data_IF_408801035574
#
_entry.id   IF_408801035574
#
_cell.length_a   1.000
_cell.length_b   1.000
_cell.length_c   1.000
_cell.angle_alpha   90.00
_cell.angle_beta   90.00
_cell.angle_gamma   90.00
#
_symmetry.space_group_name_H-M   'P 1'
#
loop_
_entity.id
_entity.type
_entity.pdbx_description
1 polymer ?
#
# COMPACT_ATOMS: atom_id res chain seq x y z
N UNK A 1 -13.28 -29.18 30.32
CA UNK A 1 -12.78 -30.34 29.72
C UNK A 1 -12.04 -29.92 28.26
N UNK A 2 -10.79 -30.00 28.09
CA UNK A 2 -9.83 -29.72 27.04
C UNK A 2 -10.38 -30.97 26.08
N UNK A 3 -11.07 -30.38 24.71
CA UNK A 3 -10.98 -31.30 23.65
C UNK A 3 -9.56 -32.05 23.54
N UNK A 4 -9.85 -33.40 23.21
CA UNK A 4 -8.62 -34.27 22.67
C UNK A 4 -8.92 -33.93 20.84
N UNK A 5 -7.49 -33.98 20.30
CA UNK A 5 -7.24 -33.91 18.86
C UNK A 5 -8.32 -34.88 18.45
N UNK A 6 -8.27 -36.40 18.74
CA UNK A 6 -9.56 -37.02 18.37
C UNK A 6 -10.68 -36.82 18.55
N UNK A 7 -11.49 -36.09 19.49
CA UNK A 7 -12.34 -35.56 19.40
C UNK A 7 -12.74 -34.01 18.70
N UNK A 8 -11.70 -33.31 18.26
CA UNK A 8 -11.58 -32.25 17.21
C UNK A 8 -12.08 -32.94 15.56
N UNK A 9 -11.35 -33.69 15.71
CA UNK A 9 -11.61 -34.36 14.01
C UNK A 9 -13.06 -35.45 14.26
N UNK A 10 -13.59 -35.82 15.53
CA UNK A 10 -14.89 -36.53 15.68
C UNK A 10 -14.68 -37.98 15.21
N UNK A 11 -13.36 -38.51 15.78
CA UNK A 11 -13.29 -39.81 15.61
C UNK A 11 -12.76 -40.38 17.14
N UNK A 12 -12.97 -41.43 17.00
CA UNK A 12 -12.25 -42.76 18.75
C UNK A 12 -11.07 -42.58 18.73
N UNK A 13 -10.32 -42.46 20.09
CA UNK A 13 -8.77 -42.72 20.25
C UNK A 13 -8.58 -44.06 19.82
N UNK A 14 -7.35 -44.38 18.90
CA UNK A 14 -7.25 -45.74 18.15
C UNK A 14 -7.16 -45.83 17.11
N UNK A 15 -7.75 -45.05 16.73
CA UNK A 15 -8.25 -45.26 15.01
C UNK A 15 -7.17 -45.04 14.11
N UNK A 16 -7.17 -45.67 12.80
CA UNK A 16 -5.62 -46.14 12.03
C UNK A 16 -5.24 -44.81 11.42
N UNK A 17 -4.42 -44.65 11.03
CA UNK A 17 -3.94 -43.24 10.10
C UNK A 17 -4.66 -43.26 8.55
N UNK A 18 -5.25 -44.44 8.58
CA UNK A 18 -6.48 -43.53 6.83
C UNK A 18 -7.91 -42.99 7.62
N UNK A 19 -8.05 -43.45 8.98
CA UNK A 19 -8.95 -42.92 9.15
C UNK A 19 -9.56 -41.67 9.83
N UNK A 20 -7.90 -41.32 10.97
CA UNK A 20 -7.70 -40.02 10.78
C UNK A 20 -7.26 -39.12 9.80
N UNK A 21 -6.93 -39.77 8.51
CA UNK A 21 -6.58 -38.69 7.27
C UNK A 21 -8.34 -38.36 6.41
N UNK A 22 -8.70 -39.52 6.60
CA UNK A 22 -10.03 -39.77 5.96
C UNK A 22 -11.22 -38.46 6.75
N UNK A 23 -11.03 -38.25 7.96
CA UNK A 23 -11.63 -37.59 8.91
C UNK A 23 -11.30 -36.16 9.03
N UNK A 24 -9.86 -36.10 8.63
CA UNK A 24 -9.54 -34.51 8.12
C UNK A 24 -10.23 -33.85 7.07
N UNK A 25 -10.04 -35.10 5.99
CA UNK A 25 -10.51 -34.47 4.35
C UNK A 25 -12.14 -34.17 4.43
N UNK A 26 -12.71 -34.82 5.42
CA UNK A 26 -14.39 -34.70 5.48
C UNK A 26 -14.43 -33.32 5.81
N UNK A 27 -13.62 -33.11 7.03
CA UNK A 27 -14.03 -32.02 7.59
C UNK A 27 -13.31 -30.67 7.38
N UNK A 28 -12.09 -30.63 6.42
CA UNK A 28 -11.32 -29.75 5.76
C UNK A 28 -12.52 -29.57 4.37
N UNK A 29 -13.25 -30.28 3.81
CA UNK A 29 -14.20 -30.02 2.81
C UNK A 29 -15.52 -29.34 3.25
N UNK A 30 -15.49 -29.13 4.36
CA UNK A 30 -17.08 -28.69 5.00
C UNK A 30 -16.51 -27.25 5.68
N UNK A 31 -15.39 -27.10 5.65
CA UNK A 31 -15.13 -25.96 6.73
C UNK A 31 -13.66 -25.13 5.96
N UNK A 32 -13.84 -25.40 4.81
CA UNK A 32 -13.21 -24.83 3.78
C UNK A 32 -13.47 -23.41 3.56
N UNK A 33 -12.74 -21.98 3.32
CA UNK A 33 -13.18 -21.15 2.95
C UNK A 33 -13.61 -20.67 1.91
N UNK A 34 -13.93 -21.23 0.88
CA UNK A 34 -13.96 -21.44 -0.41
C UNK A 34 -15.77 -21.73 -0.47
N UNK A 35 -16.42 -22.02 0.73
CA UNK A 35 -17.76 -22.67 0.72
C UNK A 35 -18.27 -21.73 2.29
N UNK A 36 -17.49 -20.99 2.73
CA UNK A 36 -18.38 -20.35 3.46
C UNK A 36 -17.67 -21.05 5.23
N UNK A 37 -16.68 -21.63 5.08
CA UNK A 37 -16.86 -22.48 6.95
C UNK A 37 -15.86 -20.80 7.71
N UNK A 38 -15.77 -20.93 9.20
CA UNK A 38 -15.38 -20.29 9.91
C UNK A 38 -13.58 -20.68 10.17
N UNK A 39 -12.54 -19.83 9.58
CA UNK A 39 -11.42 -19.60 9.47
C UNK A 39 -10.85 -20.37 10.41
N UNK A 40 -11.43 -20.41 11.73
CA UNK A 40 -10.89 -20.54 13.34
C UNK A 40 -11.22 -22.04 13.33
N UNK A 41 -12.23 -22.71 12.94
CA UNK A 41 -12.62 -24.19 13.38
C UNK A 41 -11.45 -24.87 12.25
N UNK A 42 -11.45 -24.42 11.12
CA UNK A 42 -10.71 -25.19 10.42
C UNK A 42 -9.29 -25.11 10.70
N UNK A 43 -8.49 -24.31 11.44
CA UNK A 43 -7.33 -23.89 11.93
C UNK A 43 -7.37 -25.01 12.65
N UNK A 44 -8.01 -25.29 13.60
CA UNK A 44 -8.13 -26.04 14.84
C UNK A 44 -8.28 -27.41 14.38
N UNK A 45 -8.73 -27.92 12.89
CA UNK A 45 -9.25 -29.19 12.54
C UNK A 45 -7.75 -29.47 12.11
N UNK A 46 -6.70 -28.31 11.27
CA UNK A 46 -5.66 -29.21 10.80
C UNK A 46 -4.80 -29.16 12.18
N UNK A 47 -4.92 -28.28 12.69
CA UNK A 47 -4.08 -28.35 14.20
C UNK A 47 -3.90 -29.75 14.39
N UNK A 48 -5.14 -30.70 15.11
CA UNK A 48 -5.99 -31.61 15.31
C UNK A 48 -5.34 -33.25 14.96
N UNK A 49 -5.08 -32.78 12.91
CA UNK A 49 -4.74 -33.83 12.22
C UNK A 49 -3.25 -33.84 12.11
N UNK A 50 -2.80 -32.88 12.76
CA UNK A 50 -0.75 -32.79 12.18
C UNK A 50 -0.67 -33.36 14.00
N UNK A 51 -0.95 -32.90 14.89
CA UNK A 51 -0.50 -33.48 16.23
C UNK A 51 -1.13 -34.81 16.03
N UNK A 52 -2.02 -35.26 15.56
CA UNK A 52 -2.38 -37.16 15.56
C UNK A 52 -1.26 -37.54 14.79
N UNK A 53 -0.77 -37.01 13.91
CA UNK A 53 0.91 -37.69 13.17
C UNK A 53 1.53 -38.17 13.31
N UNK A 54 2.37 -36.97 14.95
CA UNK A 54 3.38 -37.29 15.67
C UNK A 54 2.75 -38.22 17.22
N UNK A 55 1.70 -38.71 16.79
CA UNK A 55 1.36 -39.22 18.09
C UNK A 55 0.70 -38.34 18.99
N UNK A 56 0.40 -37.42 19.27
CA UNK A 56 -0.11 -36.33 19.89
C UNK A 56 -1.72 -36.37 20.21
N UNK A 57 -1.79 -37.16 21.57
CA UNK A 57 -3.23 -36.82 21.68
C UNK A 57 -4.09 -35.50 22.37
N UNK A 58 -3.46 -34.40 22.45
CA UNK A 58 -3.89 -32.89 22.84
C UNK A 58 -3.54 -31.93 22.29
N UNK A 59 -3.96 -31.04 22.18
CA UNK A 59 -3.32 -29.82 21.55
C UNK A 59 -2.79 -29.49 22.06
N UNK A 60 -1.81 -28.51 21.81
CA UNK A 60 -1.13 -27.84 22.33
C UNK A 60 -1.18 -26.70 23.69
N UNK A 61 -0.95 -26.94 24.73
CA UNK A 61 -1.69 -25.82 25.82
C UNK A 61 -0.82 -25.14 25.63
N UNK A 62 -1.21 -23.69 26.02
CA UNK A 62 -1.29 -22.42 26.19
C UNK A 62 0.20 -22.38 26.94
N UNK A 63 0.77 -23.31 27.73
CA UNK A 63 2.26 -23.52 28.38
C UNK A 63 3.18 -23.75 27.73
N UNK A 64 2.73 -24.97 26.82
CA UNK A 64 3.33 -25.41 26.00
C UNK A 64 3.60 -24.80 24.36
N UNK A 65 2.78 -23.86 24.17
CA UNK A 65 2.84 -22.94 23.47
C UNK A 65 3.70 -21.92 23.65
N UNK A 66 3.72 -21.38 24.52
CA UNK A 66 5.12 -20.66 25.37
C UNK A 66 6.24 -21.36 25.53
N UNK A 67 6.42 -22.80 26.02
CA UNK A 67 7.96 -23.22 25.97
C UNK A 67 8.18 -23.75 24.52
N UNK A 68 7.47 -24.54 23.15
CA UNK A 68 7.93 -24.24 22.38
C UNK A 68 7.75 -23.40 21.05
N UNK A 69 7.43 -22.27 21.66
CA UNK A 69 7.72 -20.63 21.59
C UNK A 69 9.23 -20.47 21.99
N UNK A 70 10.38 -21.06 21.75
CA UNK A 70 12.15 -20.48 22.56
C UNK A 70 11.57 -19.18 23.07
N UNK A 71 10.52 -18.60 23.99
CA UNK A 71 10.79 -17.17 24.87
C UNK A 71 11.41 -17.40 25.65
N UNK A 72 12.95 -16.92 25.37
CA UNK A 72 14.09 -16.18 26.43
C UNK A 72 13.66 -15.28 26.42
N UNK A 73 13.57 -15.07 28.16
CA UNK A 73 13.05 -14.04 28.45
C UNK A 73 14.47 -13.23 28.97
N UNK A 74 15.33 -12.45 28.58
CA UNK A 74 16.32 -11.86 28.32
C UNK A 74 17.40 -11.41 27.08
N UNK A 75 16.51 -10.91 25.67
CA UNK A 75 17.38 -10.46 24.33
C UNK A 75 17.90 -9.56 24.93
N UNK A 76 19.13 -9.60 24.45
CA UNK A 76 19.97 -7.78 24.27
C UNK A 76 18.75 -7.26 22.86
N UNK A 77 19.47 -6.06 22.48
CA UNK A 77 18.71 -5.46 21.00
C UNK A 77 19.33 -6.34 20.08
N UNK A 78 20.68 -6.75 20.82
CA UNK A 78 21.58 -7.72 19.80
C UNK A 78 21.56 -9.44 19.65
N UNK A 79 20.71 -9.60 20.42
CA UNK A 79 20.05 -10.72 20.14
C UNK A 79 18.80 -10.66 19.23
N UNK A 80 18.31 -9.84 19.28
CA UNK A 80 17.07 -9.47 18.22
C UNK A 80 17.31 -9.06 16.93
N UNK A 81 18.37 -8.19 17.11
CA UNK A 81 19.19 -8.11 15.28
C UNK A 81 19.56 -9.00 14.80
N UNK A 82 20.41 -10.25 15.59
CA UNK A 82 20.64 -11.30 15.24
C UNK A 82 19.39 -12.11 14.60
N UNK A 83 18.54 -12.35 15.35
CA UNK A 83 17.16 -13.24 14.83
C UNK A 83 16.94 -12.47 13.68
N UNK A 84 16.35 -11.22 13.65
CA UNK A 84 16.23 -10.62 12.38
C UNK A 84 17.05 -10.92 10.78
N UNK A 85 18.33 -11.01 11.43
CA UNK A 85 18.90 -10.63 10.37
C UNK A 85 18.58 -12.11 9.89
N UNK A 86 18.69 -13.87 10.93
CA UNK A 86 18.05 -14.82 10.20
C UNK A 86 17.44 -15.18 9.53
N UNK A 87 16.63 -14.45 10.15
CA UNK A 87 14.87 -14.50 9.40
C UNK A 87 14.79 -14.14 8.36
N UNK A 88 15.35 -12.58 8.02
CA UNK A 88 15.65 -11.94 6.77
C UNK A 88 16.46 -13.26 5.65
N UNK A 89 17.10 -13.50 5.85
CA UNK A 89 18.38 -14.40 4.91
C UNK A 89 17.63 -15.65 4.49
N UNK A 90 16.84 -15.74 5.43
CA UNK A 90 16.58 -17.46 4.91
C UNK A 90 14.45 -16.88 4.06
N UNK A 91 14.08 -15.75 4.46
CA UNK A 91 12.77 -15.34 3.84
C UNK A 91 13.23 -14.88 2.30
N UNK A 92 14.92 -14.19 2.46
CA UNK A 92 15.06 -13.73 1.17
C UNK A 92 15.34 -14.92 0.32
N UNK A 93 16.08 -15.88 0.50
CA UNK A 93 16.91 -17.24 -0.18
C UNK A 93 15.35 -17.96 -1.02
N UNK A 94 14.07 -18.00 0.46
CA UNK A 94 13.18 -18.57 -0.29
C UNK A 94 12.13 -17.77 -0.84
N UNK A 95 12.47 -16.67 -0.95
CA UNK A 95 11.55 -16.15 -1.97
C UNK A 95 11.91 -15.45 -3.57
N UNK A 96 13.05 -15.98 -3.79
CA UNK A 96 14.16 -15.88 -4.94
C UNK A 96 14.05 -17.31 -5.46
N UNK A 97 14.21 -18.14 -4.52
CA UNK A 97 13.82 -19.72 -4.73
C UNK A 97 12.13 -19.79 -5.62
N UNK A 98 10.73 -19.52 -4.77
CA UNK A 98 9.69 -18.59 -5.36
C UNK A 98 9.79 -17.98 -6.69
N UNK A 99 10.90 -17.22 -6.92
CA UNK A 99 11.07 -15.97 -8.33
C UNK A 99 11.40 -16.71 -9.50
N UNK A 100 11.89 -17.64 -9.04
CA UNK A 100 12.93 -18.89 -10.46
C UNK A 100 12.02 -19.66 -10.55
N UNK A 101 11.29 -20.42 -9.68
CA UNK A 101 10.60 -21.36 -9.86
C UNK A 101 8.83 -20.49 -10.95
N UNK A 102 8.50 -19.47 -10.66
CA UNK A 102 7.54 -18.85 -11.42
C UNK A 102 8.01 -18.02 -12.88
N UNK A 103 9.35 -17.93 -12.56
CA UNK A 103 10.26 -17.54 -14.06
C UNK A 103 9.96 -18.89 -15.30
N UNK A 104 10.38 -19.71 -14.47
CA UNK A 104 10.30 -21.18 -15.16
C UNK A 104 9.17 -21.64 -15.66
N UNK A 105 8.06 -21.79 -14.59
CA UNK A 105 6.67 -21.65 -15.47
C UNK A 105 6.30 -20.40 -16.29
N UNK A 106 6.63 -19.68 -16.53
CA UNK A 106 6.39 -18.51 -17.21
C UNK A 106 7.22 -18.74 -18.64
N UNK A 107 8.20 -18.85 -18.37
CA UNK A 107 9.17 -19.34 -20.05
C UNK A 107 8.95 -20.85 -20.44
N UNK A 108 8.27 -21.87 -19.77
CA UNK A 108 7.61 -22.74 -20.36
C UNK A 108 6.34 -22.97 -20.59
N UNK A 109 5.64 -21.76 -20.54
CA UNK A 109 4.41 -21.60 -20.30
C UNK A 109 3.75 -23.10 -20.19
N UNK A 110 3.58 -23.29 -18.68
CA UNK A 110 3.13 -24.00 -17.49
C UNK A 110 2.47 -23.68 -16.37
N UNK A 111 1.24 -24.18 -16.14
CA UNK A 111 0.68 -24.18 -15.08
C UNK A 111 1.16 -24.87 -13.89
N UNK A 112 1.74 -24.15 -12.64
CA UNK A 112 1.30 -24.92 -11.61
C UNK A 112 0.94 -24.06 -10.12
N UNK A 113 0.98 -24.61 -9.04
CA UNK A 113 1.06 -24.20 -7.68
C UNK A 113 1.73 -24.16 -6.79
N UNK A 114 2.35 -23.78 -5.65
CA UNK A 114 3.43 -24.28 -5.08
C UNK A 114 3.13 -23.41 -3.95
N UNK A 115 3.44 -23.69 -2.47
CA UNK A 115 3.40 -23.22 -1.13
C UNK A 115 5.05 -23.23 -1.07
N UNK A 116 5.13 -21.90 -0.90
CA UNK A 116 6.54 -21.54 -0.39
C UNK A 116 6.33 -20.83 1.56
N UNK A 117 7.23 -20.09 1.92
CA UNK A 117 7.15 -20.18 3.21
C UNK A 117 7.18 -21.28 4.59
N UNK A 118 7.43 -20.97 5.46
CA UNK A 118 6.69 -21.72 6.83
C UNK A 118 6.27 -21.44 7.56
N UNK A 119 5.32 -22.49 8.66
CA UNK A 119 4.36 -22.33 9.94
C UNK A 119 5.13 -21.25 10.50
N UNK A 120 6.19 -20.53 10.88
CA UNK A 120 7.01 -19.53 11.39
C UNK A 120 7.20 -18.49 11.03
N UNK A 121 7.53 -18.35 9.82
CA UNK A 121 7.64 -17.51 8.96
C UNK A 121 7.04 -16.62 8.31
N UNK A 122 5.45 -17.33 8.23
CA UNK A 122 4.36 -16.98 7.22
C UNK A 122 4.48 -18.08 5.78
N UNK A 123 3.84 -18.55 5.48
CA UNK A 123 3.23 -19.35 3.97
C UNK A 123 2.86 -18.35 3.32
N UNK A 124 3.04 -18.35 2.12
CA UNK A 124 2.61 -18.04 0.77
C UNK A 124 2.23 -18.76 -0.64
N UNK A 125 1.53 -18.71 -0.75
CA UNK A 125 1.01 -19.46 -2.08
C UNK A 125 1.18 -19.11 -3.37
N UNK A 126 1.71 -19.47 -4.32
CA UNK A 126 2.21 -19.12 -5.74
C UNK A 126 1.37 -19.77 -6.54
N UNK A 127 0.75 -19.05 -7.59
CA UNK A 127 -0.08 -20.08 -8.84
C UNK A 127 0.03 -19.34 -10.07
N UNK A 128 0.78 -20.10 -10.98
CA UNK A 128 0.79 -19.04 -12.30
C UNK A 128 -0.11 -20.01 -12.99
N UNK A 129 -1.47 -19.12 -13.21
CA UNK A 129 -2.55 -19.20 -14.06
C UNK A 129 -2.64 -19.82 -15.88
N UNK A 130 -3.32 -19.74 -16.33
CA UNK A 130 -2.62 -20.55 -17.92
C UNK A 130 -2.33 -19.39 -19.04
N UNK A 131 -3.18 -17.85 -18.16
CA UNK A 131 -2.80 -16.53 -18.90
C UNK A 131 -2.12 -16.19 -18.75
N UNK A 132 -0.99 -16.54 -17.68
CA UNK A 132 0.55 -15.81 -17.90
C UNK A 132 0.12 -14.90 -16.42
N UNK A 133 -0.85 -14.78 -15.81
CA UNK A 133 -0.64 -14.57 -14.26
C UNK A 133 -0.63 -14.84 -13.11
N UNK A 134 0.25 -14.73 -12.45
CA UNK A 134 0.62 -14.96 -11.36
C UNK A 134 0.31 -14.65 -10.00
N UNK A 135 -0.79 -15.66 -9.73
CA UNK A 135 -1.68 -15.34 -8.24
C UNK A 135 -0.79 -15.39 -6.86
N UNK A 136 -1.03 -14.68 -6.13
CA UNK A 136 -0.03 -15.08 -5.07
C UNK A 136 -1.20 -14.80 -3.86
N UNK A 137 -0.99 -15.61 -2.73
CA UNK A 137 -1.84 -16.05 -1.69
C UNK A 137 -1.23 -16.17 -0.60
N UNK A 138 -1.53 -14.68 0.24
CA UNK A 138 -0.38 -14.83 2.15
C UNK A 138 -0.12 -13.72 1.95
N UNK A 139 0.66 -13.50 3.09
CA UNK A 139 0.98 -12.10 3.59
C UNK A 139 2.41 -11.80 2.79
N UNK A 140 2.77 -10.59 2.09
CA UNK A 140 4.81 -11.64 1.36
C UNK A 140 5.27 -10.13 2.28
N UNK A 141 6.72 -10.96 2.33
CA UNK A 141 7.88 -10.05 3.57
C UNK A 141 8.68 -10.40 3.29
N UNK A 142 9.88 -9.70 3.31
CA UNK A 142 11.46 -9.30 3.14
C UNK A 142 12.05 -10.71 1.30
N UNK A 143 12.34 -9.58 0.61
CA UNK A 143 13.08 -10.47 -0.90
C UNK A 143 12.65 -9.07 -1.77
N UNK A 144 13.43 -9.58 -2.90
CA UNK A 144 13.59 -9.11 -3.92
C UNK A 144 12.48 -10.35 -5.41
N UNK A 145 11.41 -9.63 -5.70
CA UNK A 145 10.46 -10.87 -6.50
C UNK A 145 10.60 -10.09 -7.50
N UNK A 146 10.83 -10.60 -8.91
CA UNK A 146 10.54 -10.29 -10.04
C UNK A 146 9.97 -11.18 -11.40
N UNK A 147 8.82 -10.30 -12.23
CA UNK A 147 7.98 -11.34 -12.68
C UNK A 147 7.79 -10.68 -13.87
N UNK A 148 7.20 -11.58 -15.66
CA UNK A 148 7.45 -10.97 -16.71
C UNK A 148 5.99 -11.27 -16.94
N UNK A 149 5.09 -10.53 -16.34
CA UNK A 149 3.27 -11.03 -16.50
C UNK A 149 2.31 -10.09 -15.65
N UNK A 150 1.51 -10.26 -15.89
CA UNK A 150 0.71 -9.77 -14.37
C UNK A 150 0.51 -10.77 -12.98
N UNK A 151 0.69 -9.83 -12.43
CA UNK A 151 0.46 -10.47 -10.51
C UNK A 151 -0.89 -10.19 -10.31
N UNK A 152 -1.59 -11.16 -9.33
CA UNK A 152 -2.94 -10.65 -8.82
C UNK A 152 -2.85 -11.67 -7.15
N UNK A 153 -2.72 -9.98 -6.52
CA UNK A 153 -2.33 -10.32 -4.54
C UNK A 153 -3.26 -10.46 -4.01
N UNK A 154 -3.37 -11.42 -3.23
CA UNK A 154 -4.23 -11.81 -1.82
C UNK A 154 -3.52 -12.16 -0.47
N UNK A 155 -3.18 -10.54 0.18
CA UNK A 155 -2.75 -10.47 1.16
C UNK A 155 -1.99 -9.04 1.21
N UNK A 156 -1.42 -8.71 2.67
CA UNK A 156 -1.02 -7.56 2.66
C UNK A 156 0.99 -7.86 2.33
N UNK A 157 1.48 -6.74 2.17
CA UNK A 157 2.54 -6.65 1.55
C UNK A 157 3.61 -5.87 2.89
N UNK A 158 4.43 -6.34 3.33
CA UNK A 158 5.18 -5.42 4.15
C UNK A 158 6.47 -5.32 4.31
N UNK A 159 7.66 -4.83 4.41
CA UNK A 159 9.06 -4.25 4.63
C UNK A 159 9.83 -4.49 5.91
N UNK A 160 10.19 -5.69 6.39
CA UNK A 160 11.39 -6.00 7.25
C UNK A 160 11.89 -4.12 7.50
N UNK A 161 11.77 -3.37 8.59
CA UNK A 161 12.12 -2.55 8.95
C UNK A 161 13.14 -1.91 9.86
N UNK A 162 13.93 -3.41 9.97
CA UNK A 162 15.61 -3.78 10.91
C UNK A 162 16.52 -3.80 9.86
N UNK A 163 16.10 -3.80 8.62
CA UNK A 163 17.67 -4.03 7.59
C UNK A 163 16.71 -3.36 6.36
N UNK A 164 17.28 -3.04 5.66
CA UNK A 164 17.24 -2.55 4.38
C UNK A 164 18.42 -3.58 3.23
N UNK A 165 18.62 -4.22 3.69
CA UNK A 165 19.39 -6.01 3.07
C UNK A 165 18.30 -6.71 2.32
N UNK A 166 17.34 -6.82 3.34
CA UNK A 166 15.69 -7.02 3.35
C UNK A 166 14.90 -6.53 2.59
N UNK A 167 14.96 -5.44 2.18
CA UNK A 167 13.80 -4.78 1.67
C UNK A 167 12.57 -5.91 0.97
N UNK A 168 12.02 -5.37 0.95
CA UNK A 168 10.74 -5.62 0.18
C UNK A 168 10.45 -5.34 -1.26
N UNK A 169 11.11 -5.80 -2.45
CA UNK A 169 10.95 -5.00 -3.73
C UNK A 169 10.07 -6.25 -4.97
N UNK A 170 9.02 -5.65 -5.16
CA UNK A 170 8.52 -6.22 -6.29
C UNK A 170 8.35 -5.84 -7.48
N UNK A 171 8.99 -6.41 -8.78
CA UNK A 171 8.74 -5.36 -9.96
C UNK A 171 8.61 -6.80 -10.77
N UNK A 172 7.69 -6.19 -11.83
CA UNK A 172 6.85 -6.10 -13.03
C UNK A 172 7.93 -5.97 -14.28
N UNK A 173 8.01 -6.55 -15.65
CA UNK A 173 8.43 -5.97 -16.26
C UNK A 173 7.62 -5.95 -17.24
N UNK A 174 6.32 -6.79 -17.18
CA UNK A 174 5.26 -6.17 -17.92
C UNK A 174 4.23 -6.94 -17.24
N UNK A 175 3.03 -6.40 -18.03
CA UNK A 175 1.66 -6.34 -17.13
C UNK A 175 1.19 -5.62 -15.45
N UNK A 176 -0.18 -5.86 -15.13
CA UNK A 176 -0.98 -5.39 -13.86
C UNK A 176 -0.40 -5.89 -12.69
N UNK A 177 -0.05 -5.09 -11.93
CA UNK A 177 0.07 -5.44 -10.28
C UNK A 177 -1.12 -5.17 -9.96
N UNK A 178 -2.27 -6.00 -9.03
CA UNK A 178 -3.50 -6.01 -8.59
C UNK A 178 -3.68 -6.47 -7.27
N UNK A 179 -4.29 -5.86 -6.41
CA UNK A 179 -4.90 -6.78 -5.08
C UNK A 179 -6.07 -7.40 -5.77
N UNK A 180 -6.86 -8.34 -4.78
CA UNK A 180 -8.09 -9.02 -5.25
C UNK A 180 -9.24 -8.13 -4.16
N UNK A 181 -9.82 -7.01 -5.11
CA UNK A 181 -11.15 -6.44 -4.71
C UNK A 181 -10.41 -5.41 -3.34
N UNK A 182 -9.44 -4.64 -3.61
CA UNK A 182 -8.79 -3.46 -3.40
C UNK A 182 -9.76 -2.84 -2.14
N UNK A 183 -11.20 -2.44 -2.34
CA UNK A 183 -11.60 -1.50 -1.94
C UNK A 183 -12.71 -2.47 -0.61
N UNK A 184 -12.74 -3.85 -0.81
CA UNK A 184 -13.41 -4.45 -0.04
C UNK A 184 -12.68 -5.16 1.29
N UNK A 185 -11.17 -5.51 0.49
CA UNK A 185 -10.47 -6.14 1.61
C UNK A 185 -9.49 -4.99 2.14
N UNK A 186 -8.97 -5.53 3.28
CA UNK A 186 -8.36 -4.27 4.13
C UNK A 186 -6.44 -4.77 4.15
N UNK A 187 -6.56 -4.99 3.34
CA UNK A 187 -4.95 -5.45 2.60
C UNK A 187 -4.40 -4.13 2.62
N UNK A 188 -3.20 -4.43 2.71
CA UNK A 188 -2.46 -3.06 3.04
C UNK A 188 -0.99 -3.27 2.35
N UNK A 189 -0.31 -2.20 1.57
CA UNK A 189 1.36 -2.12 1.60
C UNK A 189 1.94 -0.93 2.56
N UNK A 190 3.28 -1.71 3.34
CA UNK A 190 3.51 -0.72 4.44
C UNK A 190 5.02 -1.05 4.37
N UNK A 191 5.61 -0.29 5.27
CA UNK A 191 6.65 -0.09 6.11
C UNK A 191 7.94 -0.18 5.24
N UNK A 192 7.88 0.50 4.11
CA UNK A 192 9.05 0.55 3.36
C UNK A 192 8.90 -0.11 1.87
N UNK A 193 7.57 -0.87 2.03
CA UNK A 193 7.86 -1.89 0.84
C UNK A 193 8.03 -1.30 -1.00
N UNK A 194 8.64 -2.09 -1.61
CA UNK A 194 8.79 -1.34 -3.26
C UNK A 194 8.18 -2.10 -3.90
N UNK A 195 6.95 -1.55 -4.79
CA UNK A 195 6.32 -2.25 -6.14
C UNK A 195 6.96 -1.21 -7.38
N UNK A 196 7.43 -2.20 -8.31
CA UNK A 196 7.64 -1.01 -9.54
C UNK A 196 7.50 -1.90 -10.38
N UNK A 197 6.32 -1.31 -11.74
CA UNK A 197 5.72 -1.91 -13.04
C UNK A 197 6.41 -0.73 -13.95
N UNK A 198 6.77 -1.80 -14.97
CA UNK A 198 7.47 -0.76 -16.32
C UNK A 198 6.62 -0.59 -17.43
N UNK A 199 5.97 -1.76 -17.49
CA UNK A 199 4.82 -1.96 -18.60
C UNK A 199 3.63 -2.24 -18.19
N UNK A 200 2.89 -1.75 -17.22
CA UNK A 200 1.48 -2.21 -16.88
C UNK A 200 0.89 -0.95 -15.91
N UNK A 201 -0.20 -1.40 -14.97
CA UNK A 201 -0.54 -0.90 -14.32
C UNK A 201 -0.76 -1.24 -12.66
N UNK A 202 -0.83 -0.44 -11.75
CA UNK A 202 -1.27 -0.55 -10.12
C UNK A 202 -2.55 -0.75 -9.48
N UNK A 203 -3.03 -1.43 -9.66
CA UNK A 203 -4.28 -1.37 -8.35
C UNK A 203 -4.67 -2.07 -7.37
N UNK A 204 -4.14 -1.20 -6.30
CA UNK A 204 -4.16 -1.43 -4.92
C UNK A 204 -5.03 -0.86 -4.10
N UNK A 205 -4.79 -1.29 -2.46
CA UNK A 205 -6.10 -0.58 -1.68
C UNK A 205 -5.32 0.53 -0.92
N UNK A 206 -4.66 0.05 0.20
CA UNK A 206 -3.98 0.82 0.95
C UNK A 206 -2.27 0.71 0.78
N UNK A 207 -1.98 2.33 1.37
CA UNK A 207 -0.88 2.89 1.41
C UNK A 207 -0.06 3.06 2.38
N UNK A 208 1.00 2.42 3.45
CA UNK A 208 1.41 3.26 4.23
C UNK A 208 2.89 3.66 4.30
N UNK A 209 3.23 4.74 4.44
CA UNK A 209 4.82 4.25 5.31
C UNK A 209 5.19 4.25 6.74
N UNK A 210 6.28 4.46 7.51
CA UNK A 210 6.43 4.84 8.50
C UNK A 210 7.23 5.50 8.87
N UNK A 211 7.83 6.55 10.08
CA UNK A 211 8.69 6.95 10.66
C UNK A 211 8.84 6.46 12.27
N UNK A 212 10.33 6.14 12.20
CA UNK A 212 10.49 5.48 13.70
C UNK A 212 11.01 7.11 14.25
N UNK A 213 11.04 7.18 15.65
CA UNK A 213 11.93 7.97 15.95
C UNK A 213 13.25 7.05 16.76
N UNK A 214 14.62 7.30 16.52
CA UNK A 214 15.43 6.20 17.09
C UNK A 214 16.60 7.42 17.76
N UNK A 215 16.96 6.63 19.42
CA UNK A 215 17.95 7.62 19.80
C UNK A 215 19.26 7.69 19.18
N UNK A 216 19.84 9.07 19.36
CA UNK A 216 21.37 9.19 18.56
C UNK A 216 22.31 8.19 19.71
N UNK A 217 23.01 7.95 19.00
CA UNK A 217 23.72 6.62 19.56
C UNK A 217 24.60 7.28 20.36
N UNK A 218 25.43 8.48 20.18
CA UNK A 218 26.36 9.55 21.22
C UNK A 218 25.80 10.20 22.16
N UNK A 219 24.64 11.11 21.62
CA UNK A 219 24.22 12.35 22.18
C UNK A 219 22.47 11.71 23.16
N UNK A 220 22.40 11.29 24.03
CA UNK A 220 21.50 11.21 24.79
C UNK A 220 20.27 12.20 25.06
N UNK A 221 19.14 11.39 24.55
CA UNK A 221 17.75 12.94 24.50
C UNK A 221 17.33 12.85 23.54
N UNK A 222 18.70 13.11 22.33
CA UNK A 222 18.91 13.65 21.05
C UNK A 222 17.67 12.06 20.25
N UNK A 223 17.38 12.56 19.15
CA UNK A 223 16.35 11.28 18.49
C UNK A 223 16.74 11.82 16.93
N UNK A 224 16.99 11.32 15.94
CA UNK A 224 17.09 11.39 14.75
C UNK A 224 15.22 10.36 14.49
N UNK A 225 15.25 10.99 12.87
CA UNK A 225 14.26 10.29 12.28
C UNK A 225 14.35 9.28 11.22
N UNK A 226 14.21 7.42 11.59
CA UNK A 226 14.30 7.19 10.03
C UNK A 226 13.02 7.16 9.76
N UNK A 227 13.26 7.55 8.65
CA UNK A 227 11.55 7.37 7.37
C UNK A 227 12.00 5.75 7.16
N UNK A 228 11.25 5.13 6.75
CA UNK A 228 10.92 4.14 5.84
C UNK A 228 9.54 4.42 5.18
N UNK A 229 9.71 5.05 3.62
CA UNK A 229 8.75 5.63 3.05
C UNK A 229 8.31 4.33 1.54
N UNK A 230 7.12 4.04 1.72
CA UNK A 230 6.78 2.94 1.01
C UNK A 230 6.30 4.01 -0.65
N UNK A 231 7.13 2.83 -1.22
CA UNK A 231 7.69 3.34 -2.91
C UNK A 231 6.68 2.65 -3.94
N UNK A 232 5.85 3.09 -4.73
CA UNK A 232 4.90 2.62 -5.82
C UNK A 232 5.41 3.27 -7.19
N UNK A 233 6.05 2.39 -8.04
CA UNK A 233 6.30 3.17 -9.61
C UNK A 233 5.63 2.46 -10.53
N UNK A 234 4.62 3.55 -11.41
CA UNK A 234 4.33 2.71 -12.40
C UNK A 234 4.67 3.89 -13.74
N UNK A 235 5.81 4.39 -13.89
CA UNK A 235 5.57 5.40 -15.08
C UNK A 235 5.40 5.70 -15.68
N UNK A 236 5.45 4.68 -16.88
CA UNK A 236 4.40 4.67 -18.15
C UNK A 236 2.73 4.42 -18.21
N UNK A 237 1.98 3.97 -16.89
CA UNK A 237 1.13 3.35 -16.65
C UNK A 237 0.49 4.26 -15.20
N UNK A 238 -0.81 3.28 -15.15
CA UNK A 238 -1.69 4.19 -14.08
C UNK A 238 -1.71 3.32 -12.64
N UNK A 239 -1.77 4.36 -11.43
CA UNK A 239 -1.57 3.87 -10.48
C UNK A 239 -3.08 4.25 -9.37
N UNK A 240 -3.69 3.53 -9.00
CA UNK A 240 -4.86 3.06 -8.44
C UNK A 240 -4.96 2.91 -7.47
N UNK A 241 -4.86 3.74 -6.08
CA UNK A 241 -4.68 3.83 -4.64
C UNK A 241 -6.02 3.92 -3.81
N UNK A 242 -6.10 3.25 -2.52
CA UNK A 242 -7.64 4.09 -1.59
C UNK A 242 -6.94 5.10 -0.76
N UNK A 243 -6.54 4.96 0.62
CA UNK A 243 -5.56 5.57 1.37
C UNK A 243 -4.26 5.62 1.76
N UNK A 244 -3.14 6.77 1.30
CA UNK A 244 -1.93 6.11 1.15
C UNK A 244 -1.67 7.62 2.57
N UNK A 245 -0.93 6.81 3.26
CA UNK A 245 -0.44 7.97 4.08
C UNK A 245 1.22 7.64 4.90
N UNK A 246 1.64 8.41 6.00
CA UNK A 246 2.88 8.50 6.65
C UNK A 246 4.08 7.89 6.09
N UNK A 247 4.33 8.37 4.92
CA UNK A 247 5.53 8.35 4.38
C UNK A 247 5.22 7.29 3.07
N UNK A 248 4.81 8.05 1.93
CA UNK A 248 4.49 7.19 0.80
C UNK A 248 4.97 7.54 -0.57
N UNK A 249 5.32 7.47 -1.60
CA UNK A 249 5.65 8.07 -3.19
C UNK A 249 4.82 6.93 -3.67
N UNK A 250 4.35 7.60 -4.94
CA UNK A 250 3.57 6.98 -5.77
C UNK A 250 4.26 8.25 -7.35
N UNK A 251 4.88 7.22 -8.41
CA UNK A 251 5.04 7.52 -9.15
C UNK A 251 4.86 6.78 -10.55
N UNK A 252 3.66 7.72 -11.84
CA UNK A 252 3.15 7.23 -12.41
C UNK A 252 2.84 8.09 -13.86
N UNK A 253 2.34 7.70 -14.84
CA UNK A 253 1.73 8.58 -16.09
C UNK A 253 -0.02 9.49 -15.35
N UNK A 254 -0.33 8.54 -14.66
CA UNK A 254 -1.69 8.95 -14.17
C UNK A 254 -1.72 8.09 -12.76
N UNK A 255 -2.29 9.26 -11.37
CA UNK A 255 -2.63 8.70 -10.69
C UNK A 255 -3.89 9.12 -9.81
N UNK A 256 -4.89 7.49 -9.52
CA UNK A 256 -5.89 8.23 -8.97
C UNK A 256 -6.01 7.42 -7.68
N UNK A 257 -6.50 8.40 -6.64
CA UNK A 257 -6.43 8.09 -5.03
C UNK A 257 -7.86 8.44 -4.37
N UNK A 258 -7.88 7.88 -3.57
CA UNK A 258 -8.94 8.39 -2.22
C UNK A 258 -8.52 9.09 -1.34
N UNK A 259 -7.86 8.76 -0.44
CA UNK A 259 -7.44 9.81 0.09
C UNK A 259 -5.40 10.25 -0.07
N UNK A 260 -5.20 11.14 0.77
CA UNK A 260 -4.06 11.26 1.32
C UNK A 260 -3.62 11.74 2.45
N UNK A 261 -2.71 11.23 2.94
CA UNK A 261 -2.80 11.83 4.88
C UNK A 261 -1.23 11.72 4.67
N UNK A 262 -0.82 13.07 5.39
CA UNK A 262 0.70 12.71 6.32
C UNK A 262 2.06 12.17 5.08
N UNK A 263 2.65 13.30 4.79
CA UNK A 263 4.02 13.51 4.22
C UNK A 263 4.02 12.47 2.99
N UNK A 264 3.05 12.56 2.37
CA UNK A 264 2.72 11.71 0.91
C UNK A 264 3.50 12.43 -0.20
N UNK A 265 3.81 11.66 -1.10
CA UNK A 265 4.75 12.54 -2.65
C UNK A 265 4.22 11.68 -3.37
N UNK A 266 3.67 12.45 -4.47
CA UNK A 266 2.65 12.14 -5.93
C UNK A 266 3.31 12.78 -6.82
N UNK A 267 3.89 12.00 -7.84
CA UNK A 267 4.11 12.24 -9.14
C UNK A 267 3.71 12.07 -10.16
N UNK A 268 2.94 12.76 -11.26
CA UNK A 268 2.12 12.04 -12.55
C UNK A 268 1.91 13.50 -12.99
N UNK A 269 1.39 12.97 -14.35
CA UNK A 269 0.83 14.31 -15.45
C UNK A 269 -0.71 14.12 -14.98
N UNK A 270 -1.37 13.09 -14.70
CA UNK A 270 -2.58 12.83 -14.26
C UNK A 270 -2.84 12.59 -12.87
N UNK A 271 -3.18 13.45 -11.91
CA UNK A 271 -3.75 13.17 -10.63
C UNK A 271 -5.55 13.62 -10.42
N UNK A 272 -6.09 12.02 -9.75
CA UNK A 272 -7.34 12.37 -9.67
C UNK A 272 -7.05 11.88 -8.07
N UNK A 273 -8.49 13.18 -7.73
CA UNK A 273 -8.60 12.93 -6.01
C UNK A 273 -9.50 12.43 -5.99
N UNK A 274 -10.78 11.62 -5.92
CA UNK A 274 -11.80 11.32 -4.95
C UNK A 274 -12.54 11.19 -3.77
N UNK A 275 -11.15 11.45 -3.32
CA UNK A 275 -11.68 11.88 -1.22
C UNK A 275 -11.84 13.14 -0.99
N UNK A 276 -12.24 13.03 0.72
CA UNK A 276 -12.55 14.38 1.29
C UNK A 276 -10.82 14.89 1.57
N UNK A 277 -9.93 13.90 1.34
CA UNK A 277 -8.61 14.20 2.54
C UNK A 277 -7.46 14.44 1.42
N UNK A 278 -6.61 15.35 2.05
CA UNK A 278 -5.30 15.76 1.63
C UNK A 278 -3.94 16.49 2.65
N UNK A 279 -3.89 16.01 3.67
CA UNK A 279 -3.64 16.48 4.68
C UNK A 279 -1.65 16.73 4.33
N UNK A 280 -1.13 16.83 6.06
CA UNK A 280 -0.36 17.45 6.21
C UNK A 280 0.96 17.07 5.41
N UNK A 281 2.13 17.99 5.26
CA UNK A 281 3.38 17.63 4.66
C UNK A 281 3.38 17.25 3.43
N UNK A 282 2.26 16.72 2.52
CA UNK A 282 2.18 16.38 1.46
C UNK A 282 2.48 17.32 -0.30
N UNK A 283 3.17 16.64 -0.77
CA UNK A 283 3.59 16.97 -2.20
C UNK A 283 3.08 16.88 -3.37
N UNK A 284 2.42 17.34 -4.29
CA UNK A 284 2.09 16.76 -5.35
C UNK A 284 3.18 17.45 -6.74
N UNK A 285 3.87 16.42 -7.61
CA UNK A 285 4.62 17.15 -8.37
C UNK A 285 3.73 16.30 -9.78
N UNK A 286 3.43 17.83 -9.85
CA UNK A 286 2.53 17.71 -11.61
C UNK A 286 3.93 18.19 -12.85
N UNK A 287 3.87 17.00 -13.36
CA UNK A 287 4.55 16.71 -14.49
C UNK A 287 4.25 17.48 -16.02
N UNK A 288 5.09 18.04 -17.15
CA UNK A 288 4.26 19.08 -17.64
C UNK A 288 3.47 18.89 -18.38
N UNK A 289 2.17 19.79 -19.11
CA UNK A 289 1.63 19.32 -19.51
C UNK A 289 0.44 18.67 -18.79
N UNK A 290 0.32 18.74 -17.39
CA UNK A 290 -0.56 17.72 -16.61
C UNK A 290 -1.58 18.31 -16.46
N UNK A 291 -2.60 17.86 -15.29
CA UNK A 291 -3.44 18.52 -14.81
C UNK A 291 -4.04 17.77 -13.70
N UNK A 292 -4.87 18.62 -13.11
CA UNK A 292 -4.91 17.61 -11.16
C UNK A 292 -6.99 18.10 -11.14
N UNK A 293 -7.50 16.91 -10.86
CA UNK A 293 -8.97 17.38 -10.10
C UNK A 293 -9.35 16.56 -9.38
N UNK A 294 -10.25 17.00 -8.51
CA UNK A 294 -10.75 17.41 -7.43
C UNK A 294 -12.24 17.03 -7.57
N UNK A 295 -13.18 15.26 -7.16
CA UNK A 295 -13.89 15.36 -7.83
C UNK A 295 -15.36 15.35 -6.63
N UNK A 296 -14.70 15.50 -5.17
CA UNK A 296 -15.91 15.97 -4.14
C UNK A 296 -16.08 17.22 -4.50
N UNK A 297 -17.61 17.20 -4.27
CA UNK A 297 -18.51 17.88 -4.11
C UNK A 297 -18.35 19.26 -3.80
N UNK A 298 -17.48 19.25 -2.56
CA UNK A 298 -16.95 21.02 -1.89
C UNK A 298 -15.43 20.30 -2.10
N UNK A 299 -14.92 21.69 -1.46
CA UNK A 299 -13.42 21.77 -1.31
C UNK A 299 -13.55 20.43 -0.23
N UNK A 300 -11.63 19.86 -0.60
CA UNK A 300 -11.76 18.94 -0.11
C UNK A 300 -11.83 18.91 1.85
N UNK A 301 -12.42 18.45 2.77
CA UNK A 301 -12.68 19.05 3.93
C UNK A 301 -11.54 19.15 4.77
N UNK A 302 -10.44 17.58 4.75
CA UNK A 302 -9.13 17.79 4.89
C UNK A 302 -8.14 18.38 4.33
N UNK A 303 -8.32 19.59 3.89
CA UNK A 303 -7.30 20.20 3.20
C UNK A 303 -6.24 20.56 3.79
N UNK A 304 -5.02 20.25 4.13
CA UNK A 304 -3.77 21.21 4.83
C UNK A 304 -3.45 22.28 4.15
N UNK A 305 -3.01 23.18 5.10
CA UNK A 305 -2.92 24.62 4.74
C UNK A 305 -1.00 24.28 4.09
N UNK A 306 -0.65 23.46 4.52
CA UNK A 306 0.85 22.92 4.18
C UNK A 306 1.20 22.40 3.03
N UNK A 307 -0.16 21.61 2.19
CA UNK A 307 -0.08 20.92 1.48
C UNK A 307 0.49 21.60 -0.20
N UNK A 308 1.38 21.11 -0.88
CA UNK A 308 2.58 22.10 -1.77
C UNK A 308 2.30 21.27 -3.43
N UNK A 309 1.65 22.05 -4.58
CA UNK A 309 1.98 21.26 -5.52
C UNK A 309 3.00 22.41 -6.18
N UNK A 310 4.18 21.37 -6.43
CA UNK A 310 5.46 21.79 -7.21
C UNK A 310 5.15 21.52 -8.43
N UNK A 311 5.72 22.07 -9.44
CA UNK A 311 5.32 22.07 -10.84
C UNK A 311 7.08 21.49 -11.07
N UNK A 312 6.84 20.75 -12.63
CA UNK A 312 8.39 20.01 -13.27
C UNK A 312 9.42 21.20 -13.40
N UNK A 313 8.91 22.76 -13.21
CA UNK A 313 9.80 23.67 -13.52
C UNK A 313 10.33 24.29 -12.23
N UNK A 314 9.77 23.77 -11.13
CA UNK A 314 10.18 24.17 -9.87
C UNK A 314 9.86 24.88 -9.05
N UNK A 315 8.26 25.64 -10.13
CA UNK A 315 7.35 26.33 -9.39
C UNK A 315 6.35 25.70 -7.85
N UNK A 316 6.66 26.21 -6.98
CA UNK A 316 5.88 26.12 -5.53
C UNK A 316 4.27 26.81 -5.39
N UNK A 317 3.39 25.90 -5.14
CA UNK A 317 2.11 26.58 -4.81
C UNK A 317 1.48 25.83 -3.82
N UNK A 318 1.33 27.09 -2.98
CA UNK A 318 0.62 26.35 -1.91
C UNK A 318 -0.90 26.00 -1.77
N UNK A 319 -1.52 24.69 -1.62
CA UNK A 319 -2.40 24.28 -2.29
C UNK A 319 -3.48 24.72 -1.89
N UNK A 320 -3.68 25.34 -0.30
CA UNK A 320 -4.46 26.69 0.38
C UNK A 320 -5.08 27.54 -0.87
N UNK A 321 -3.79 28.31 -1.23
CA UNK A 321 -4.14 28.90 -2.34
C UNK A 321 -4.82 28.85 -3.75
N UNK A 322 -5.03 27.91 -3.49
CA UNK A 322 -6.21 27.42 -4.43
C UNK A 322 -7.40 26.96 -4.16
N UNK A 323 -7.54 27.17 -3.19
CA UNK A 323 -9.09 26.68 -2.50
C UNK A 323 -9.84 27.76 -2.51
N UNK A 324 -9.41 29.05 -2.22
CA UNK A 324 -10.39 29.91 -2.32
C UNK A 324 -10.27 30.66 -3.83
N UNK A 325 -9.15 30.21 -4.31
CA UNK A 325 -9.35 31.08 -6.29
C UNK A 325 -10.35 30.88 -6.75
N UNK A 326 -11.25 31.47 -6.72
CA UNK A 326 -12.51 31.52 -7.74
C UNK A 326 -12.06 31.09 -9.36
N UNK A 327 -13.33 30.52 -9.98
CA UNK A 327 -12.67 29.67 -11.42
C UNK A 327 -12.86 31.02 -12.73
N UNK A 328 -13.75 32.11 -12.06
CA UNK A 328 -14.31 33.17 -12.66
C UNK A 328 -13.05 34.23 -12.76
N UNK A 329 -12.17 34.18 -11.34
CA UNK A 329 -10.83 34.88 -12.41
C UNK A 329 -9.81 34.72 -12.36
N UNK A 330 -9.72 33.62 -13.13
CA UNK A 330 -9.05 33.14 -13.76
C UNK A 330 -9.08 33.68 -15.30
N UNK A 331 -7.80 33.83 -16.38
CA UNK A 331 -7.41 34.20 -17.85
C UNK A 331 -8.76 34.01 -18.56
N UNK A 332 -9.01 34.72 -19.48
CA UNK A 332 -10.15 33.78 -20.49
C UNK A 332 -9.53 33.04 -21.24
N UNK A 333 -8.18 33.20 -21.45
CA UNK A 333 -7.22 31.72 -22.61
C UNK A 333 -7.26 30.57 -21.92
N UNK A 334 -7.51 30.52 -20.40
CA UNK A 334 -7.89 29.07 -19.61
C UNK A 334 -9.20 28.93 -19.65
N UNK A 335 -10.08 29.55 -19.61
CA UNK A 335 -11.34 29.25 -19.52
C UNK A 335 -12.26 29.56 -20.63
N UNK A 336 -12.55 29.54 -21.26
CA UNK A 336 -13.27 30.00 -22.51
C UNK A 336 -15.10 30.06 -21.87
N UNK A 337 -15.37 29.23 -21.25
CA UNK A 337 -16.90 28.99 -20.84
C UNK A 337 -17.43 29.29 -19.71
N UNK A 338 -16.80 30.07 -18.70
CA UNK A 338 -17.12 30.62 -17.17
C UNK A 338 -18.49 30.97 -16.93
N UNK A 339 -19.19 31.27 -17.50
CA UNK A 339 -20.85 31.10 -17.60
C UNK A 339 -21.13 30.15 -16.68
N UNK A 340 -21.17 28.63 -17.51
CA UNK A 340 -21.35 27.16 -16.72
C UNK A 340 -20.80 27.32 -15.60
N UNK A 341 -20.48 28.03 -14.50
CA UNK A 341 -20.00 28.07 -13.34
C UNK A 341 -20.40 28.61 -12.37
N UNK A 342 -20.84 28.69 -11.14
CA UNK A 342 -21.34 29.35 -10.21
C UNK A 342 -20.53 30.75 -9.86
N UNK A 343 -20.88 31.45 -9.06
CA UNK A 343 -20.09 32.52 -8.53
C UNK A 343 -19.54 32.39 -8.04
N UNK A 344 -19.50 31.23 -7.19
CA UNK A 344 -18.68 30.56 -5.68
C UNK A 344 -17.49 29.33 -6.26
N UNK A 345 -17.88 29.10 -7.36
CA UNK A 345 -17.03 27.99 -7.59
C UNK A 345 -15.37 28.13 -7.80
N UNK A 346 -14.82 27.16 -6.73
CA UNK A 346 -13.73 27.56 -7.18
C UNK A 346 -12.55 26.47 -7.61
N UNK A 347 -11.57 26.27 -7.24
CA UNK A 347 -10.50 25.63 -8.56
C UNK A 347 -10.50 24.15 -8.02
N UNK A 348 -10.66 23.97 -6.43
CA UNK A 348 -11.17 22.85 -5.75
C UNK A 348 -12.03 22.49 -5.51
N UNK A 349 -12.62 20.71 -5.79
CA UNK A 349 -14.30 20.27 -6.13
C UNK A 349 -14.47 19.87 -7.12
N UNK A 350 -15.38 19.43 -7.35
CA UNK A 350 -16.84 19.68 -8.52
C UNK A 350 -15.58 19.59 -9.67
N UNK A 351 -14.82 18.42 -9.84
CA UNK A 351 -13.75 18.14 -10.99
C UNK A 351 -13.17 19.22 -11.91
N UNK A 352 -13.40 20.29 -11.31
CA UNK A 352 -12.76 21.20 -12.51
C UNK A 352 -11.47 20.58 -12.32
N UNK A 353 -11.05 20.77 -14.09
CA UNK A 353 -9.60 20.49 -14.35
C UNK A 353 -8.81 21.78 -14.26
N UNK A 354 -7.50 21.71 -12.82
CA UNK A 354 -6.26 22.39 -12.71
C UNK A 354 -5.36 22.14 -13.96
N UNK A 355 -5.47 23.25 -14.83
CA UNK A 355 -4.20 22.49 -15.92
C UNK A 355 -2.24 23.03 -15.48
N UNK A 356 -1.59 22.43 -15.41
CA UNK A 356 -0.24 22.86 -15.52
C UNK A 356 -0.30 24.26 -15.79
N UNK A 357 -0.59 24.62 -16.91
CA UNK A 357 -0.27 26.10 -17.52
C UNK A 357 -0.82 27.25 -16.56
N UNK A 358 -2.17 26.85 -16.23
CA UNK A 358 -2.93 27.92 -15.08
C UNK A 358 -1.78 27.73 -14.03
N UNK A 359 -1.53 27.05 -13.30
CA UNK A 359 -0.91 26.84 -12.12
C UNK A 359 0.23 27.54 -12.90
N UNK A 360 0.89 27.82 -13.55
CA UNK A 360 2.46 28.33 -14.35
C UNK A 360 1.87 29.65 -13.95
N UNK A 361 0.96 30.22 -14.51
CA UNK A 361 0.36 31.37 -14.78
C UNK A 361 -0.20 32.12 -13.61
N UNK A 362 -0.50 31.09 -12.14
CA UNK A 362 -1.15 32.13 -10.91
C UNK A 362 -0.32 32.99 -10.58
N UNK A 363 -1.09 34.70 -10.58
CA UNK A 363 -0.27 35.32 -10.20
C UNK A 363 -0.54 35.47 -8.32
N UNK A 364 1.01 34.83 -7.56
CA UNK A 364 0.90 35.07 -5.83
C UNK A 364 0.39 36.50 -5.50
N UNK A 365 -0.51 37.28 -5.78
CA UNK A 365 -0.50 38.39 -5.30
C UNK A 365 -2.25 39.05 -6.20
N UNK A 366 -3.16 39.36 -5.23
CA UNK A 366 -4.12 40.03 -6.37
C UNK A 366 -3.48 41.69 -6.23
N UNK A 367 -3.75 41.59 -7.59
CA UNK A 367 -2.95 43.06 -7.88
C UNK A 367 -4.46 44.23 -7.47
N UNK A 368 -3.83 44.94 -6.60
CA UNK A 368 -4.87 45.87 -5.65
C UNK A 368 -5.08 46.72 -7.08
N UNK A 369 -6.05 46.78 -7.76
CA UNK A 369 -6.52 48.08 -8.25
C UNK A 369 -6.14 49.55 -7.50
N UNK A 370 -5.11 49.96 -8.04
CA UNK A 370 -4.67 51.10 -7.76
C UNK A 370 -5.52 51.98 -8.24
N UNK A 371 -6.77 52.55 -7.80
CA UNK A 371 -7.53 53.41 -8.27
C UNK A 371 -6.86 55.10 -7.90
N UNK A 372 -6.25 55.45 -9.03
CA UNK A 372 -5.99 57.10 -8.84
C UNK A 372 -6.94 58.27 -9.15
N UNK A 373 -7.35 58.28 -7.74
CA UNK A 373 -8.58 59.57 -7.99
C UNK A 373 -7.40 60.43 -7.32
N UNK A 374 -7.36 61.50 -8.72
CA UNK A 374 -6.39 62.70 -8.71
C UNK A 374 -7.51 63.56 -7.87
N UNK A 375 -7.67 63.68 -6.87
CA UNK A 375 -8.35 65.11 -5.78
C UNK A 375 -6.93 66.24 -6.73
N UNK A 376 -7.54 67.16 -7.22
CA UNK A 376 -7.42 68.52 -7.62
C UNK A 376 -8.50 69.23 -7.38
N UNK A 377 -8.48 69.51 -5.86
CA UNK A 377 -9.65 70.73 -5.47
C UNK A 377 -8.71 72.02 -5.96
N UNK A 378 -8.68 72.74 -6.38
CA UNK A 378 -8.26 74.37 -6.38
C UNK A 378 -9.51 75.25 -5.38
N UNK A 379 -8.72 75.24 -4.33
CA UNK A 379 -8.94 76.67 -3.72
C UNK A 379 -9.33 78.14 -4.25
N UNK A 380 -9.93 78.37 -4.24
CA UNK A 380 -10.25 80.01 -5.45
C UNK A 380 -11.11 80.88 -3.87
N UNK A 381 -10.44 81.50 -3.29
CA UNK A 381 -11.05 82.49 -2.27
C UNK A 381 -11.76 82.51 -1.60
#
# INVERSE_FOLDING_TARGET
>A
MVESNYDILGIVEGTTEKEIRDAFRRLALQFHSDRGGENEQFIQIKQAYDDLKIGKKYPETDYEKLKNSKVYSGDTEADVRRKNQILGQELFKEMKTAQEWAAALNSSNTTASRLFGSKTLGEIELERKANGALSIKGNFMAGSFSYDGPIIMQGSITSPSWTEEFQTNIHLTNGDFKFVNPLENKYKIDNGAKIIVDNGNVVIGNVYGRKFKIEDPIRVGVFQIQEHRTHISALNGKIIAENIANTVSLEADSIIVLNVEDDVKISAREILFYGAKLTFDSEIILKEGGTIRFFENFSIQGLSGDAIIKLENGKKIRLFDLKTKKIKDLADEFISNKENYTKDATMIGNGFTITYAMLDNLSMKPAKKQGWASKFGLSKK
#
